data_IF_317863052651
#
_entry.id   IF_317863052651
#
_cell.length_a   1.000
_cell.length_b   1.000
_cell.length_c   1.000
_cell.angle_alpha   90.00
_cell.angle_beta   90.00
_cell.angle_gamma   90.00
#
_symmetry.space_group_name_H-M   'P 1'
#
loop_
_entity.id
_entity.type
_entity.pdbx_description
1 polymer ?
2 non-polymer ?
3 water ?
#
# COMPACT_ATOMS: atom_id res chain seq x y z
N UNK A 1 -18.95 -18.38 -2.82
CA UNK A 1 -19.83 -17.45 -2.09
C UNK A 1 -21.05 -18.19 -1.54
N UNK A 2 -21.54 -17.77 -0.39
CA UNK A 2 -22.72 -18.34 0.23
C UNK A 2 -23.71 -17.21 0.50
N UNK A 3 -24.98 -17.38 0.13
CA UNK A 3 -25.98 -16.36 0.38
C UNK A 3 -27.08 -16.89 1.26
N UNK A 4 -27.41 -16.20 2.34
CA UNK A 4 -28.53 -16.65 3.17
C UNK A 4 -29.58 -15.56 3.02
N UNK A 5 -30.79 -15.94 2.64
CA UNK A 5 -31.83 -14.96 2.44
C UNK A 5 -33.01 -15.23 3.35
N UNK A 6 -33.33 -14.24 4.17
CA UNK A 6 -34.47 -14.33 5.04
C UNK A 6 -35.66 -13.64 4.35
N UNK A 7 -36.77 -14.34 4.24
CA UNK A 7 -37.97 -13.78 3.62
C UNK A 7 -39.16 -14.20 4.45
N UNK A 8 -40.24 -13.44 4.40
CA UNK A 8 -41.45 -13.77 5.15
C UNK A 8 -42.05 -14.98 4.48
N UNK A 9 -42.78 -15.76 5.25
CA UNK A 9 -43.44 -16.96 4.76
C UNK A 9 -44.53 -16.55 3.81
N UNK A 10 -44.89 -17.43 2.91
CA UNK A 10 -45.94 -17.08 1.98
C UNK A 10 -45.69 -17.36 0.51
N UNK A 11 -44.44 -17.23 0.05
CA UNK A 11 -44.14 -17.48 -1.34
C UNK A 11 -44.36 -18.92 -1.77
N UNK A 12 -44.48 -19.11 -3.08
CA UNK A 12 -44.66 -20.41 -3.64
C UNK A 12 -43.30 -21.04 -3.88
N UNK A 13 -43.29 -22.35 -4.09
CA UNK A 13 -42.06 -23.05 -4.31
C UNK A 13 -41.43 -22.57 -5.61
N UNK A 14 -42.28 -22.12 -6.51
CA UNK A 14 -41.84 -21.67 -7.81
C UNK A 14 -41.11 -20.37 -7.64
N UNK A 15 -41.65 -19.51 -6.79
CA UNK A 15 -40.98 -18.24 -6.55
C UNK A 15 -39.64 -18.42 -5.84
N UNK A 16 -39.58 -19.36 -4.91
CA UNK A 16 -38.37 -19.62 -4.19
C UNK A 16 -37.33 -20.22 -5.12
N UNK A 17 -37.77 -21.10 -5.99
CA UNK A 17 -36.87 -21.72 -6.96
C UNK A 17 -36.25 -20.65 -7.84
N UNK A 18 -37.09 -19.73 -8.27
CA UNK A 18 -36.60 -18.64 -9.12
C UNK A 18 -35.64 -17.77 -8.32
N UNK A 19 -36.00 -17.49 -7.09
CA UNK A 19 -35.15 -16.69 -6.25
C UNK A 19 -33.75 -17.32 -6.20
N UNK A 20 -33.69 -18.61 -5.92
CA UNK A 20 -32.43 -19.30 -5.83
C UNK A 20 -31.65 -19.21 -7.14
N UNK A 21 -32.33 -19.42 -8.24
CA UNK A 21 -31.68 -19.37 -9.54
C UNK A 21 -31.22 -17.96 -9.88
N UNK A 22 -32.09 -16.97 -9.72
CA UNK A 22 -31.73 -15.58 -10.00
C UNK A 22 -30.56 -15.06 -9.13
N UNK A 23 -30.66 -15.30 -7.82
CA UNK A 23 -29.62 -14.81 -6.95
C UNK A 23 -28.30 -15.50 -7.29
N UNK A 24 -28.33 -16.78 -7.60
CA UNK A 24 -27.08 -17.48 -7.94
C UNK A 24 -26.41 -16.90 -9.16
N UNK A 25 -27.19 -16.60 -10.20
CA UNK A 25 -26.64 -16.00 -11.41
C UNK A 25 -26.17 -14.60 -11.11
N UNK A 26 -26.92 -13.88 -10.31
CA UNK A 26 -26.50 -12.53 -9.99
C UNK A 26 -25.14 -12.54 -9.29
N UNK A 27 -24.96 -13.43 -8.33
CA UNK A 27 -23.69 -13.53 -7.61
C UNK A 27 -22.58 -13.95 -8.58
N UNK A 28 -22.85 -14.95 -9.40
CA UNK A 28 -21.90 -15.44 -10.39
C UNK A 28 -21.41 -14.38 -11.43
N UNK A 29 -22.33 -13.60 -11.98
CA UNK A 29 -21.99 -12.58 -12.95
C UNK A 29 -21.21 -11.48 -12.25
N UNK A 30 -21.75 -11.00 -11.13
CA UNK A 30 -21.15 -9.91 -10.36
C UNK A 30 -19.73 -10.13 -9.91
N UNK A 31 -19.44 -11.32 -9.41
CA UNK A 31 -18.12 -11.65 -8.89
C UNK A 31 -17.28 -12.42 -9.85
N UNK A 32 -17.88 -12.83 -10.95
CA UNK A 32 -17.17 -13.58 -11.97
C UNK A 32 -16.65 -14.87 -11.37
N UNK A 33 -17.56 -15.56 -10.70
CA UNK A 33 -17.27 -16.82 -10.05
C UNK A 33 -18.07 -17.92 -10.70
N UNK A 34 -17.54 -19.12 -10.69
CA UNK A 34 -18.30 -20.19 -11.31
C UNK A 34 -19.63 -20.40 -10.59
N UNK A 35 -20.69 -20.49 -11.38
CA UNK A 35 -22.01 -20.67 -10.88
C UNK A 35 -22.12 -21.88 -9.99
N UNK A 36 -21.29 -22.87 -10.27
CA UNK A 36 -21.33 -24.10 -9.48
C UNK A 36 -20.82 -23.95 -8.03
N UNK A 37 -20.11 -22.87 -7.71
CA UNK A 37 -19.61 -22.72 -6.36
C UNK A 37 -20.58 -21.93 -5.48
N UNK A 38 -21.65 -21.38 -6.05
CA UNK A 38 -22.59 -20.58 -5.28
C UNK A 38 -23.65 -21.36 -4.56
N UNK A 39 -23.77 -21.12 -3.25
CA UNK A 39 -24.74 -21.81 -2.43
C UNK A 39 -25.73 -20.81 -1.89
N UNK A 40 -27.00 -21.17 -1.91
CA UNK A 40 -27.98 -20.23 -1.45
C UNK A 40 -28.91 -20.92 -0.50
N UNK A 41 -29.10 -20.27 0.65
CA UNK A 41 -29.96 -20.75 1.71
C UNK A 41 -31.09 -19.80 1.88
N UNK A 42 -32.32 -20.31 1.82
CA UNK A 42 -33.51 -19.50 2.03
C UNK A 42 -34.03 -19.84 3.43
N UNK A 43 -34.14 -18.84 4.31
CA UNK A 43 -34.66 -19.05 5.64
C UNK A 43 -36.01 -18.32 5.67
N UNK A 44 -37.10 -19.04 5.85
CA UNK A 44 -38.40 -18.43 5.90
C UNK A 44 -38.75 -18.00 7.29
N UNK A 45 -39.35 -16.81 7.44
CA UNK A 45 -39.74 -16.32 8.74
C UNK A 45 -41.26 -16.35 8.85
N UNK A 46 -41.75 -16.77 10.03
CA UNK A 46 -43.18 -16.83 10.38
C UNK A 46 -43.53 -15.39 10.65
N UNK A 47 -44.73 -15.00 10.28
CA UNK A 47 -45.16 -13.61 10.42
C UNK A 47 -45.03 -13.13 11.85
N UNK A 48 -45.12 -14.06 12.78
CA UNK A 48 -44.97 -13.73 14.19
C UNK A 48 -43.53 -13.72 14.71
N UNK A 49 -42.56 -13.93 13.82
CA UNK A 49 -41.17 -13.93 14.25
C UNK A 49 -40.36 -12.86 13.61
N UNK A 50 -41.02 -11.93 12.90
CA UNK A 50 -40.33 -10.84 12.26
C UNK A 50 -40.99 -9.54 12.74
N UNK A 51 -40.19 -8.60 13.20
CA UNK A 51 -40.74 -7.33 13.63
C UNK A 51 -40.11 -6.22 12.84
N UNK A 52 -40.89 -5.17 12.51
CA UNK A 52 -40.40 -3.97 11.80
C UNK A 52 -40.85 -2.76 12.61
N UNK A 53 -39.95 -1.89 12.99
CA UNK A 53 -40.38 -0.78 13.81
C UNK A 53 -41.04 -1.26 15.11
N UNK A 54 -40.75 -2.45 15.62
CA UNK A 54 -41.34 -2.87 16.87
C UNK A 54 -42.63 -3.64 16.74
N UNK A 55 -43.29 -3.57 15.58
CA UNK A 55 -44.52 -4.34 15.39
C UNK A 55 -44.30 -5.65 14.62
N UNK A 56 -45.17 -6.62 14.87
CA UNK A 56 -45.10 -7.89 14.18
C UNK A 56 -45.43 -7.68 12.73
N UNK A 57 -44.81 -8.48 11.87
CA UNK A 57 -45.08 -8.40 10.44
C UNK A 57 -46.53 -8.85 10.15
N UNK A 58 -47.10 -9.69 11.02
CA UNK A 58 -48.48 -10.17 10.86
C UNK A 58 -49.53 -9.08 11.01
N UNK A 59 -49.18 -8.01 11.73
CA UNK A 59 -50.08 -6.91 11.97
C UNK A 59 -49.84 -5.89 10.89
N UNK A 60 -48.74 -6.01 10.17
CA UNK A 60 -48.40 -4.97 9.24
C UNK A 60 -48.03 -5.44 7.80
N UNK A 61 -48.15 -6.73 7.53
CA UNK A 61 -47.82 -7.23 6.22
C UNK A 61 -48.76 -8.34 5.93
N UNK A 62 -48.81 -8.77 4.68
CA UNK A 62 -49.67 -9.86 4.32
C UNK A 62 -49.15 -11.10 5.02
N UNK B 1 -37.14 -8.50 2.36
CA UNK B 1 -36.12 -9.57 2.34
C UNK B 1 -34.72 -9.04 2.71
N UNK B 2 -33.96 -9.89 3.41
CA UNK B 2 -32.59 -9.55 3.81
C UNK B 2 -31.62 -10.64 3.32
N UNK B 3 -30.57 -10.23 2.65
CA UNK B 3 -29.62 -11.19 2.15
C UNK B 3 -28.28 -10.92 2.73
N UNK B 4 -27.64 -11.93 3.27
CA UNK B 4 -26.27 -11.81 3.78
C UNK B 4 -25.41 -12.69 2.83
N UNK B 5 -24.38 -12.10 2.26
CA UNK B 5 -23.54 -12.83 1.35
C UNK B 5 -22.13 -12.89 1.87
N UNK B 6 -21.62 -14.10 2.05
CA UNK B 6 -20.26 -14.31 2.51
C UNK B 6 -19.38 -14.53 1.28
N UNK B 7 -18.37 -13.70 1.11
CA UNK B 7 -17.47 -13.85 -0.02
C UNK B 7 -16.03 -13.72 0.45
N UNK B 8 -15.09 -14.30 -0.28
CA UNK B 8 -13.68 -14.20 0.08
C UNK B 8 -13.21 -12.78 -0.18
N UNK B 9 -12.30 -12.29 0.66
CA UNK B 9 -11.74 -10.97 0.52
C UNK B 9 -11.00 -10.84 -0.81
N UNK B 10 -10.91 -9.62 -1.33
CA UNK B 10 -10.23 -9.44 -2.59
C UNK B 10 -10.93 -8.64 -3.65
N UNK B 11 -12.23 -8.72 -3.71
CA UNK B 11 -12.96 -7.98 -4.74
C UNK B 11 -12.83 -6.47 -4.60
N UNK B 12 -13.10 -5.76 -5.69
CA UNK B 12 -13.01 -4.34 -5.67
C UNK B 12 -14.33 -3.83 -5.17
N UNK B 13 -14.33 -2.56 -4.82
CA UNK B 13 -15.54 -1.92 -4.37
C UNK B 13 -16.58 -1.86 -5.46
N UNK B 14 -16.10 -1.86 -6.71
CA UNK B 14 -16.95 -1.80 -7.90
C UNK B 14 -17.68 -3.10 -8.02
N UNK B 15 -16.97 -4.18 -7.86
CA UNK B 15 -17.59 -5.48 -7.95
C UNK B 15 -18.62 -5.73 -6.86
N UNK B 16 -18.36 -5.20 -5.67
CA UNK B 16 -19.25 -5.40 -4.55
C UNK B 16 -20.48 -4.60 -4.75
N UNK B 17 -20.28 -3.42 -5.34
CA UNK B 17 -21.37 -2.51 -5.61
C UNK B 17 -22.31 -3.17 -6.59
N UNK B 18 -21.73 -3.79 -7.59
CA UNK B 18 -22.50 -4.52 -8.59
C UNK B 18 -23.22 -5.72 -7.94
N UNK B 19 -22.50 -6.42 -7.07
CA UNK B 19 -23.07 -7.55 -6.40
C UNK B 19 -24.33 -7.11 -5.69
N UNK B 20 -24.23 -6.06 -4.89
CA UNK B 20 -25.37 -5.53 -4.15
C UNK B 20 -26.54 -5.11 -5.05
N UNK B 21 -26.23 -4.47 -6.17
CA UNK B 21 -27.27 -4.04 -7.10
C UNK B 21 -27.93 -5.22 -7.80
N UNK B 22 -27.12 -6.14 -8.31
CA UNK B 22 -27.61 -7.31 -9.03
C UNK B 22 -28.39 -8.28 -8.15
N UNK B 23 -27.94 -8.53 -6.94
CA UNK B 23 -28.67 -9.42 -6.06
C UNK B 23 -29.97 -8.74 -5.62
N UNK B 24 -29.97 -7.43 -5.43
CA UNK B 24 -31.21 -6.76 -4.98
C UNK B 24 -32.31 -6.89 -6.00
N UNK B 25 -31.98 -6.59 -7.26
CA UNK B 25 -32.93 -6.72 -8.36
C UNK B 25 -33.36 -8.17 -8.50
N UNK B 26 -32.41 -9.12 -8.43
CA UNK B 26 -32.75 -10.54 -8.56
C UNK B 26 -33.80 -10.90 -7.53
N UNK B 27 -33.61 -10.44 -6.29
CA UNK B 27 -34.57 -10.75 -5.24
C UNK B 27 -35.92 -10.10 -5.53
N UNK B 28 -35.88 -8.82 -5.91
CA UNK B 28 -37.06 -8.03 -6.23
C UNK B 28 -37.93 -8.64 -7.37
N UNK B 29 -37.28 -8.98 -8.48
CA UNK B 29 -37.98 -9.57 -9.62
C UNK B 29 -38.53 -10.90 -9.21
N UNK B 30 -37.70 -11.74 -8.57
CA UNK B 30 -38.06 -13.11 -8.13
C UNK B 30 -39.22 -13.26 -7.20
N UNK B 31 -39.29 -12.36 -6.24
CA UNK B 31 -40.36 -12.42 -5.25
C UNK B 31 -41.42 -11.38 -5.53
N UNK B 32 -41.17 -10.55 -6.51
CA UNK B 32 -42.13 -9.53 -6.85
C UNK B 32 -42.31 -8.68 -5.63
N UNK B 33 -41.17 -8.16 -5.16
CA UNK B 33 -41.16 -7.29 -4.01
C UNK B 33 -40.57 -5.94 -4.38
N UNK B 34 -41.02 -4.88 -3.71
CA UNK B 34 -40.47 -3.57 -4.04
C UNK B 34 -38.97 -3.57 -3.76
N UNK B 35 -38.22 -3.17 -4.76
CA UNK B 35 -36.79 -3.11 -4.65
C UNK B 35 -36.33 -2.37 -3.41
N UNK B 36 -37.15 -1.44 -2.96
CA UNK B 36 -36.78 -0.63 -1.78
C UNK B 36 -36.82 -1.31 -0.42
N UNK B 37 -37.41 -2.50 -0.36
CA UNK B 37 -37.48 -3.24 0.90
C UNK B 37 -36.33 -4.24 1.02
N UNK B 38 -35.55 -4.36 -0.03
CA UNK B 38 -34.44 -5.28 -0.03
C UNK B 38 -33.15 -4.77 0.55
N UNK B 39 -32.65 -5.48 1.58
CA UNK B 39 -31.39 -5.15 2.23
C UNK B 39 -30.36 -6.22 1.94
N UNK B 40 -29.15 -5.78 1.65
CA UNK B 40 -28.09 -6.70 1.36
C UNK B 40 -26.86 -6.41 2.17
N UNK B 41 -26.36 -7.44 2.82
CA UNK B 41 -25.17 -7.35 3.66
C UNK B 41 -24.10 -8.18 3.05
N UNK B 42 -22.94 -7.60 2.83
CA UNK B 42 -21.81 -8.34 2.30
C UNK B 42 -20.84 -8.59 3.46
N UNK B 43 -20.51 -9.84 3.75
CA UNK B 43 -19.57 -10.15 4.80
C UNK B 43 -18.35 -10.75 4.11
N UNK B 44 -17.21 -10.09 4.27
CA UNK B 44 -15.97 -10.56 3.64
C UNK B 44 -15.22 -11.47 4.58
N UNK B 45 -14.79 -12.62 4.09
CA UNK B 45 -13.96 -13.51 4.88
C UNK B 45 -12.47 -13.42 4.45
N UNK B 46 -11.61 -13.41 5.46
CA UNK B 46 -10.15 -13.41 5.32
C UNK B 46 -9.83 -14.80 4.83
N UNK B 47 -8.87 -14.92 3.95
CA UNK B 47 -8.49 -16.21 3.40
C UNK B 47 -8.14 -17.24 4.50
N UNK B 48 -7.66 -16.77 5.63
CA UNK B 48 -7.36 -17.68 6.71
C UNK B 48 -8.57 -17.97 7.61
N UNK B 49 -9.75 -17.50 7.24
CA UNK B 49 -10.93 -17.73 8.05
C UNK B 49 -11.98 -18.53 7.32
N UNK B 50 -11.63 -19.03 6.14
CA UNK B 50 -12.53 -19.85 5.38
C UNK B 50 -11.85 -21.17 5.01
N UNK B 51 -12.55 -22.27 5.24
CA UNK B 51 -12.00 -23.57 4.94
C UNK B 51 -12.94 -24.38 4.09
N UNK B 52 -12.41 -25.12 3.13
CA UNK B 52 -13.22 -25.95 2.29
C UNK B 52 -12.56 -27.30 2.42
N UNK B 53 -13.31 -28.32 2.78
CA UNK B 53 -12.70 -29.63 2.94
C UNK B 53 -11.62 -29.73 4.03
N UNK B 54 -11.67 -28.88 5.05
CA UNK B 54 -10.68 -28.92 6.09
C UNK B 54 -9.47 -28.06 5.78
N UNK B 55 -9.32 -27.60 4.55
CA UNK B 55 -8.18 -26.75 4.22
C UNK B 55 -8.50 -25.25 4.10
N UNK B 56 -7.54 -24.39 4.46
CA UNK B 56 -7.76 -22.95 4.36
C UNK B 56 -7.83 -22.57 2.94
N UNK B 57 -8.61 -21.54 2.66
CA UNK B 57 -8.80 -21.03 1.32
C UNK B 57 -7.48 -20.39 0.83
N UNK B 58 -6.67 -19.87 1.74
CA UNK B 58 -5.42 -19.23 1.32
C UNK B 58 -4.45 -20.28 0.79
N UNK B 59 -4.65 -21.53 1.22
CA UNK B 59 -3.80 -22.63 0.79
C UNK B 59 -4.39 -23.24 -0.47
N UNK B 60 -5.64 -22.93 -0.77
CA UNK B 60 -6.30 -23.61 -1.85
C UNK B 60 -7.04 -22.77 -2.89
N UNK B 61 -6.93 -21.45 -2.77
CA UNK B 61 -7.61 -20.55 -3.69
C UNK B 61 -6.72 -19.37 -3.84
N UNK B 62 -6.97 -18.56 -4.86
CA UNK B 62 -6.16 -17.37 -5.08
C UNK B 62 -6.38 -16.37 -3.90
N UNK C 1 16.09 -0.60 0.38
CA UNK C 1 15.05 0.47 0.44
C UNK C 1 13.70 -0.12 0.92
N UNK C 2 12.96 0.70 1.67
CA UNK C 2 11.65 0.33 2.20
C UNK C 2 10.61 1.39 1.76
N UNK C 3 9.48 0.93 1.22
CA UNK C 3 8.45 1.85 0.76
C UNK C 3 7.12 1.62 1.44
N UNK C 4 6.56 2.68 2.02
CA UNK C 4 5.25 2.56 2.65
C UNK C 4 4.34 3.42 1.82
N UNK C 5 3.26 2.81 1.35
CA UNK C 5 2.34 3.53 0.52
C UNK C 5 0.96 3.58 1.15
N UNK C 6 0.46 4.80 1.35
CA UNK C 6 -0.88 5.03 1.90
C UNK C 6 -1.82 5.30 0.73
N UNK C 7 -2.84 4.45 0.62
CA UNK C 7 -3.85 4.59 -0.43
C UNK C 7 -5.23 4.40 0.21
N UNK C 8 -6.22 5.00 -0.42
CA UNK C 8 -7.59 4.87 0.04
C UNK C 8 -8.04 3.42 -0.19
N UNK C 9 -8.94 2.97 0.67
CA UNK C 9 -9.45 1.63 0.59
C UNK C 9 -10.26 1.50 -0.70
N UNK C 10 -10.41 0.27 -1.17
CA UNK C 10 -11.20 0.06 -2.37
C UNK C 10 -10.61 -0.72 -3.53
N UNK C 11 -9.30 -0.63 -3.67
CA UNK C 11 -8.60 -1.34 -4.73
C UNK C 11 -8.77 -2.84 -4.56
N UNK C 12 -8.61 -3.55 -5.67
CA UNK C 12 -8.70 -5.00 -5.64
C UNK C 12 -7.33 -5.50 -5.19
N UNK C 13 -7.25 -6.81 -4.94
CA UNK C 13 -5.98 -7.45 -4.53
C UNK C 13 -4.99 -7.47 -5.69
N UNK C 14 -5.55 -7.58 -6.90
CA UNK C 14 -4.82 -7.61 -8.18
C UNK C 14 -4.13 -6.28 -8.37
N UNK C 15 -4.87 -5.20 -8.15
CA UNK C 15 -4.30 -3.86 -8.27
C UNK C 15 -3.16 -3.62 -7.28
N UNK C 16 -3.35 -4.11 -6.05
CA UNK C 16 -2.36 -3.94 -4.98
C UNK C 16 -1.11 -4.74 -5.29
N UNK C 17 -1.32 -5.97 -5.77
CA UNK C 17 -0.23 -6.86 -6.16
C UNK C 17 0.62 -6.20 -7.26
N UNK C 18 -0.07 -5.54 -8.19
CA UNK C 18 0.59 -4.85 -9.30
C UNK C 18 1.31 -3.64 -8.77
N UNK C 19 0.68 -2.97 -7.81
CA UNK C 19 1.29 -1.80 -7.21
C UNK C 19 2.62 -2.21 -6.51
N UNK C 20 2.57 -3.29 -5.74
CA UNK C 20 3.77 -3.77 -5.05
C UNK C 20 4.87 -4.13 -6.05
N UNK C 21 4.49 -4.80 -7.12
CA UNK C 21 5.44 -5.22 -8.13
C UNK C 21 6.02 -4.04 -8.93
N UNK C 22 5.13 -3.18 -9.41
CA UNK C 22 5.57 -2.02 -10.19
C UNK C 22 6.50 -1.05 -9.42
N UNK C 23 6.14 -0.74 -8.16
CA UNK C 23 6.91 0.16 -7.31
C UNK C 23 8.25 -0.48 -6.95
N UNK C 24 8.28 -1.79 -6.74
CA UNK C 24 9.54 -2.48 -6.42
C UNK C 24 10.48 -2.35 -7.60
N UNK C 25 10.00 -2.63 -8.80
CA UNK C 25 10.85 -2.50 -10.00
C UNK C 25 11.31 -1.06 -10.20
N UNK C 26 10.38 -0.12 -9.98
CA UNK C 26 10.71 1.30 -10.13
C UNK C 26 11.86 1.71 -9.20
N UNK C 27 11.79 1.28 -7.94
CA UNK C 27 12.84 1.55 -6.95
C UNK C 27 14.18 0.87 -7.34
N UNK C 28 14.08 -0.41 -7.71
CA UNK C 28 15.25 -1.22 -8.13
C UNK C 28 16.00 -0.60 -9.35
N UNK C 29 15.22 -0.20 -10.36
CA UNK C 29 15.77 0.42 -11.58
C UNK C 29 16.40 1.77 -11.29
N UNK C 30 15.62 2.59 -10.58
CA UNK C 30 15.99 3.94 -10.19
C UNK C 30 17.25 4.07 -9.38
N UNK C 31 17.39 3.18 -8.39
CA UNK C 31 18.55 3.22 -7.49
C UNK C 31 19.63 2.21 -7.85
N UNK C 32 19.32 1.34 -8.82
CA UNK C 32 20.25 0.31 -9.26
C UNK C 32 20.56 -0.59 -8.07
N UNK C 33 19.48 -1.10 -7.48
CA UNK C 33 19.58 -1.95 -6.31
C UNK C 33 18.95 -3.28 -6.62
N UNK C 34 19.45 -4.34 -5.94
CA UNK C 34 18.84 -5.65 -6.21
C UNK C 34 17.36 -5.58 -5.84
N UNK C 35 16.53 -6.07 -6.74
CA UNK C 35 15.10 -6.11 -6.54
C UNK C 35 14.74 -6.86 -5.26
N UNK C 36 15.61 -7.77 -4.84
CA UNK C 36 15.38 -8.58 -3.65
C UNK C 36 15.52 -7.87 -2.31
N UNK C 37 16.12 -6.69 -2.31
CA UNK C 37 16.27 -5.96 -1.06
C UNK C 37 15.12 -4.99 -0.84
N UNK C 38 14.24 -4.84 -1.83
CA UNK C 38 13.13 -3.90 -1.72
C UNK C 38 11.89 -4.45 -1.00
N UNK C 39 11.45 -3.69 0.00
CA UNK C 39 10.27 -4.05 0.79
C UNK C 39 9.21 -2.98 0.60
N UNK C 40 8.00 -3.44 0.34
CA UNK C 40 6.92 -2.52 0.14
C UNK C 40 5.78 -2.85 1.08
N UNK C 41 5.33 -1.80 1.78
CA UNK C 41 4.21 -1.90 2.71
C UNK C 41 3.10 -1.05 2.17
N UNK C 42 1.91 -1.63 2.07
CA UNK C 42 0.72 -0.91 1.62
C UNK C 42 -0.19 -0.68 2.84
N UNK C 43 -0.45 0.59 3.14
CA UNK C 43 -1.32 0.88 4.28
C UNK C 43 -2.60 1.47 3.69
N UNK C 44 -3.70 0.78 3.88
CA UNK C 44 -4.97 1.26 3.38
C UNK C 44 -5.64 2.19 4.38
N UNK C 45 -6.25 3.25 3.86
CA UNK C 45 -6.98 4.21 4.69
C UNK C 45 -8.50 4.12 4.44
N UNK C 46 -9.25 4.10 5.55
CA UNK C 46 -10.69 4.07 5.51
C UNK C 46 -11.04 5.48 5.01
N UNK C 47 -12.12 5.59 4.23
CA UNK C 47 -12.54 6.88 3.71
C UNK C 47 -12.78 7.95 4.81
N UNK C 48 -13.11 7.50 6.02
CA UNK C 48 -13.32 8.44 7.10
C UNK C 48 -12.05 8.73 7.88
N UNK C 49 -10.91 8.22 7.43
CA UNK C 49 -9.68 8.47 8.15
C UNK C 49 -8.72 9.27 7.33
N UNK C 50 -9.19 9.74 6.19
CA UNK C 50 -8.35 10.56 5.32
C UNK C 50 -9.05 11.86 4.98
N UNK C 51 -8.37 12.98 5.25
CA UNK C 51 -8.96 14.25 4.96
C UNK C 51 -8.08 15.04 4.02
N UNK C 52 -8.72 15.78 3.11
CA UNK C 52 -7.98 16.62 2.19
C UNK C 52 -8.61 17.98 2.38
N UNK C 53 -7.80 19.01 2.63
CA UNK C 53 -8.36 20.33 2.81
C UNK C 53 -9.33 20.41 3.97
N UNK C 54 -9.17 19.55 4.98
CA UNK C 54 -10.06 19.60 6.13
C UNK C 54 -11.29 18.74 6.02
N UNK C 55 -11.49 18.12 4.87
CA UNK C 55 -12.66 17.32 4.75
C UNK C 55 -12.40 15.86 4.41
N UNK C 56 -13.33 15.00 4.87
CA UNK C 56 -13.21 13.56 4.68
C UNK C 56 -13.21 13.19 3.24
N UNK C 57 -12.38 12.21 2.91
CA UNK C 57 -12.28 11.70 1.54
C UNK C 57 -13.59 11.02 1.11
N UNK C 58 -14.24 10.31 2.03
CA UNK C 58 -15.49 9.61 1.72
C UNK C 58 -16.48 10.63 1.20
N UNK D 1 -2.70 9.17 -3.25
CA UNK D 1 -1.72 8.26 -2.61
C UNK D 1 -0.45 9.01 -2.18
N UNK D 2 0.09 8.61 -1.04
CA UNK D 2 1.31 9.20 -0.50
C UNK D 2 2.28 8.04 -0.26
N UNK D 3 3.52 8.19 -0.71
CA UNK D 3 4.56 7.15 -0.53
C UNK D 3 5.75 7.69 0.26
N UNK D 4 6.15 6.97 1.31
CA UNK D 4 7.32 7.41 2.04
C UNK D 4 8.35 6.30 1.80
N UNK D 5 9.53 6.69 1.32
CA UNK D 5 10.54 5.69 1.04
C UNK D 5 11.76 5.96 1.87
N UNK D 6 12.16 4.95 2.64
CA UNK D 6 13.36 5.02 3.49
C UNK D 6 14.51 4.36 2.73
N UNK D 7 15.58 5.10 2.50
CA UNK D 7 16.71 4.52 1.80
C UNK D 7 17.97 4.91 2.54
N UNK D 8 19.04 4.15 2.35
CA UNK D 8 20.30 4.45 3.01
C UNK D 8 20.87 5.68 2.33
N UNK D 9 21.61 6.46 3.10
CA UNK D 9 22.21 7.66 2.56
C UNK D 9 23.26 7.25 1.50
N UNK D 10 23.60 8.18 0.61
CA UNK D 10 24.60 7.86 -0.39
C UNK D 10 24.23 8.12 -1.85
N UNK D 11 22.96 7.92 -2.20
CA UNK D 11 22.52 8.15 -3.57
C UNK D 11 22.73 9.59 -4.01
N UNK D 12 22.74 9.78 -5.33
CA UNK D 12 22.94 11.11 -5.90
C UNK D 12 21.58 11.79 -5.98
N UNK D 13 21.58 13.09 -6.26
CA UNK D 13 20.33 13.81 -6.39
C UNK D 13 19.60 13.33 -7.65
N UNK D 14 20.39 12.91 -8.64
CA UNK D 14 19.85 12.41 -9.91
C UNK D 14 19.08 11.11 -9.68
N UNK D 15 19.68 10.20 -8.91
CA UNK D 15 19.04 8.94 -8.58
C UNK D 15 17.75 9.12 -7.80
N UNK D 16 17.74 10.07 -6.87
CA UNK D 16 16.60 10.38 -6.02
C UNK D 16 15.45 11.00 -6.82
N UNK D 17 15.85 11.83 -7.78
CA UNK D 17 14.92 12.50 -8.70
C UNK D 17 14.26 11.43 -9.56
N UNK D 18 15.05 10.45 -9.98
CA UNK D 18 14.51 9.39 -10.80
C UNK D 18 13.58 8.53 -9.97
N UNK D 19 13.98 8.27 -8.73
CA UNK D 19 13.19 7.44 -7.81
C UNK D 19 11.79 8.07 -7.65
N UNK D 20 11.80 9.37 -7.34
CA UNK D 20 10.55 10.09 -7.16
C UNK D 20 9.68 10.04 -8.43
N UNK D 21 10.30 10.15 -9.60
CA UNK D 21 9.52 10.13 -10.85
C UNK D 21 9.00 8.72 -11.16
N UNK D 22 9.88 7.73 -11.09
CA UNK D 22 9.54 6.33 -11.37
C UNK D 22 8.48 5.76 -10.44
N UNK D 23 8.60 6.03 -9.13
CA UNK D 23 7.63 5.51 -8.16
C UNK D 23 6.28 6.22 -8.40
N UNK D 24 6.32 7.51 -8.69
CA UNK D 24 5.06 8.23 -8.92
C UNK D 24 4.27 7.63 -10.09
N UNK D 25 4.96 7.43 -11.21
CA UNK D 25 4.34 6.82 -12.37
C UNK D 25 3.86 5.42 -12.05
N UNK D 26 4.66 4.66 -11.30
CA UNK D 26 4.28 3.30 -10.96
C UNK D 26 2.96 3.28 -10.18
N UNK D 27 2.83 4.19 -9.19
CA UNK D 27 1.59 4.28 -8.37
C UNK D 27 0.37 4.72 -9.26
N UNK D 28 0.62 5.75 -10.08
CA UNK D 28 -0.37 6.29 -11.02
C UNK D 28 -0.91 5.23 -12.04
N UNK D 29 -0.02 4.49 -12.69
CA UNK D 29 -0.44 3.44 -13.63
C UNK D 29 -1.17 2.33 -12.87
N UNK D 30 -0.55 1.89 -11.77
CA UNK D 30 -1.05 0.79 -10.93
C UNK D 30 -2.46 0.92 -10.37
N UNK D 31 -2.71 2.12 -9.84
CA UNK D 31 -4.00 2.47 -9.22
C UNK D 31 -4.93 3.24 -10.19
N UNK D 32 -4.38 3.62 -11.33
CA UNK D 32 -5.14 4.36 -12.31
C UNK D 32 -5.58 5.66 -11.65
N UNK D 33 -4.60 6.40 -11.13
CA UNK D 33 -4.86 7.65 -10.44
C UNK D 33 -4.14 8.77 -11.15
N UNK D 34 -4.67 10.00 -11.06
CA UNK D 34 -3.97 11.11 -11.74
C UNK D 34 -2.58 11.33 -11.12
N UNK D 35 -1.56 11.33 -11.96
CA UNK D 35 -0.19 11.49 -11.50
C UNK D 35 -0.02 12.70 -10.60
N UNK D 36 -0.85 13.71 -10.79
CA UNK D 36 -0.78 14.94 -9.99
C UNK D 36 -1.22 14.83 -8.53
N UNK D 37 -1.89 13.74 -8.18
CA UNK D 37 -2.31 13.57 -6.79
C UNK D 37 -1.26 12.76 -5.97
N UNK D 38 -0.20 12.27 -6.64
CA UNK D 38 0.80 11.43 -5.98
C UNK D 38 1.91 12.19 -5.31
N UNK D 39 2.08 11.96 -4.00
CA UNK D 39 3.14 12.64 -3.25
C UNK D 39 4.17 11.63 -2.78
N UNK D 40 5.44 11.97 -2.95
CA UNK D 40 6.47 11.03 -2.56
C UNK D 40 7.48 11.70 -1.63
N UNK D 41 7.71 11.03 -0.51
CA UNK D 41 8.66 11.50 0.49
C UNK D 41 9.81 10.51 0.59
N UNK D 42 11.03 11.02 0.48
CA UNK D 42 12.24 10.20 0.56
C UNK D 42 12.87 10.49 1.91
N UNK D 43 12.95 9.48 2.76
CA UNK D 43 13.59 9.73 4.03
C UNK D 43 14.94 9.01 3.98
N UNK D 44 16.03 9.75 4.11
CA UNK D 44 17.36 9.14 4.07
C UNK D 44 17.83 8.70 5.44
N UNK D 45 18.40 7.49 5.52
CA UNK D 45 18.90 6.96 6.79
C UNK D 45 20.42 6.92 6.81
N UNK D 46 20.97 7.40 7.93
CA UNK D 46 22.41 7.43 8.18
C UNK D 46 22.77 5.96 8.41
N UNK D 47 23.93 5.54 7.91
CA UNK D 47 24.33 4.14 8.06
C UNK D 47 24.29 3.66 9.51
N UNK D 48 24.43 4.60 10.45
CA UNK D 48 24.41 4.27 11.88
C UNK D 48 23.00 4.22 12.48
N UNK D 49 22.00 4.52 11.67
CA UNK D 49 20.66 4.50 12.21
C UNK D 49 19.86 3.38 11.61
N UNK D 50 20.50 2.55 10.79
CA UNK D 50 19.76 1.46 10.20
C UNK D 50 20.44 0.15 10.57
N UNK D 51 19.64 -0.77 11.10
CA UNK D 51 20.16 -2.06 11.47
C UNK D 51 19.39 -3.14 10.78
N UNK D 52 20.12 -4.20 10.40
CA UNK D 52 19.55 -5.38 9.77
C UNK D 52 20.10 -6.54 10.60
N UNK D 53 19.21 -7.40 11.07
CA UNK D 53 19.68 -8.52 11.87
C UNK D 53 20.45 -8.07 13.10
N UNK D 54 20.17 -6.87 13.59
CA UNK D 54 20.85 -6.41 14.80
C UNK D 54 22.16 -5.66 14.64
N UNK D 55 22.69 -5.59 13.43
CA UNK D 55 23.95 -4.88 13.21
C UNK D 55 23.70 -3.62 12.40
N UNK D 56 24.58 -2.64 12.55
CA UNK D 56 24.44 -1.42 11.80
C UNK D 56 24.70 -1.70 10.33
N UNK D 57 24.05 -0.90 9.48
CA UNK D 57 24.24 -1.03 8.04
C UNK D 57 25.68 -0.63 7.68
N UNK D 58 26.30 0.21 8.51
CA UNK D 58 27.69 0.60 8.27
C UNK D 58 28.57 -0.68 8.34
N UNK D 59 28.19 -1.58 9.24
CA UNK D 59 28.89 -2.84 9.44
C UNK D 59 28.43 -3.94 8.47
N UNK D 60 27.18 -4.37 8.67
CA UNK D 60 26.49 -5.44 7.92
C UNK D 60 26.06 -5.16 6.45
N UNK E 1 53.25 23.91 15.27
CA UNK E 1 52.65 24.24 13.98
C UNK E 1 51.17 23.88 13.91
N UNK E 2 50.39 24.74 13.27
CA UNK E 2 48.97 24.45 13.11
C UNK E 2 48.61 24.45 11.62
N UNK E 3 47.92 23.44 11.14
CA UNK E 3 47.56 23.40 9.73
C UNK E 3 46.07 23.37 9.52
N UNK E 4 45.56 24.24 8.67
CA UNK E 4 44.12 24.21 8.35
C UNK E 4 44.01 23.87 6.88
N UNK E 5 43.30 22.78 6.59
CA UNK E 5 43.17 22.30 5.22
C UNK E 5 41.73 22.38 4.74
N UNK E 6 41.51 23.12 3.65
CA UNK E 6 40.17 23.24 3.07
C UNK E 6 40.11 22.27 1.91
N UNK E 7 39.13 21.41 1.96
CA UNK E 7 38.96 20.45 0.91
C UNK E 7 37.47 20.37 0.57
N UNK E 8 37.16 19.93 -0.64
CA UNK E 8 35.78 19.80 -1.08
C UNK E 8 35.21 18.63 -0.34
N UNK E 9 33.92 18.68 -0.12
CA UNK E 9 33.22 17.65 0.60
C UNK E 9 33.22 16.40 -0.24
N UNK E 10 33.02 15.27 0.41
CA UNK E 10 33.01 14.03 -0.35
C UNK E 10 33.95 12.94 0.08
N UNK E 11 35.11 13.29 0.62
CA UNK E 11 36.06 12.26 1.05
C UNK E 11 35.49 11.45 2.14
N UNK E 12 36.02 10.24 2.31
CA UNK E 12 35.56 9.34 3.37
C UNK E 12 36.30 9.72 4.64
N UNK E 13 35.91 9.10 5.73
CA UNK E 13 36.54 9.37 7.00
C UNK E 13 37.92 8.77 7.03
N UNK E 14 38.10 7.71 6.26
CA UNK E 14 39.35 7.00 6.18
C UNK E 14 40.36 7.87 5.48
N UNK E 15 39.92 8.54 4.42
CA UNK E 15 40.80 9.43 3.68
C UNK E 15 41.21 10.65 4.52
N UNK E 16 40.27 11.19 5.28
CA UNK E 16 40.52 12.35 6.11
C UNK E 16 41.46 12.02 7.23
N UNK E 17 41.32 10.80 7.75
CA UNK E 17 42.17 10.30 8.81
C UNK E 17 43.58 10.16 8.32
N UNK E 18 43.73 9.62 7.11
CA UNK E 18 45.03 9.49 6.47
C UNK E 18 45.63 10.88 6.23
N UNK E 19 44.79 11.79 5.73
CA UNK E 19 45.23 13.15 5.48
C UNK E 19 45.81 13.76 6.74
N UNK E 20 45.09 13.66 7.83
CA UNK E 20 45.56 14.24 9.07
C UNK E 20 46.87 13.59 9.51
N UNK E 21 47.03 12.30 9.23
CA UNK E 21 48.22 11.61 9.69
C UNK E 21 49.38 11.94 8.79
N UNK E 22 49.14 11.92 7.48
CA UNK E 22 50.19 12.19 6.54
C UNK E 22 50.71 13.62 6.61
N UNK E 23 49.82 14.59 6.72
CA UNK E 23 50.23 16.00 6.82
C UNK E 23 50.99 16.28 8.13
N UNK E 24 50.59 15.66 9.24
CA UNK E 24 51.28 15.83 10.55
C UNK E 24 52.70 15.31 10.46
N UNK E 25 52.88 14.12 9.90
CA UNK E 25 54.24 13.60 9.71
C UNK E 25 55.06 14.49 8.79
N UNK E 26 54.45 14.94 7.69
CA UNK E 26 55.16 15.79 6.73
C UNK E 26 55.62 17.06 7.41
N UNK E 27 54.78 17.67 8.23
CA UNK E 27 55.19 18.89 8.95
C UNK E 27 56.32 18.57 9.99
N UNK E 28 56.14 17.48 10.74
CA UNK E 28 57.09 17.03 11.71
C UNK E 28 58.51 16.72 11.10
N UNK E 29 58.54 16.01 9.97
CA UNK E 29 59.81 15.67 9.33
C UNK E 29 60.44 16.92 8.78
N UNK E 30 59.63 17.72 8.11
CA UNK E 30 60.08 18.95 7.45
C UNK E 30 60.70 20.00 8.30
N UNK E 31 60.11 20.22 9.47
CA UNK E 31 60.56 21.24 10.40
C UNK E 31 61.36 20.66 11.52
N UNK E 32 61.44 19.34 11.58
CA UNK E 32 62.11 18.61 12.65
C UNK E 32 61.50 19.03 13.98
N UNK E 33 60.19 18.82 14.10
CA UNK E 33 59.46 19.19 15.28
C UNK E 33 58.81 17.96 15.83
N UNK E 34 58.57 17.94 17.14
CA UNK E 34 57.92 16.76 17.69
C UNK E 34 56.53 16.63 17.09
N UNK E 35 56.23 15.44 16.63
CA UNK E 35 54.94 15.13 16.04
C UNK E 35 53.79 15.51 16.96
N UNK E 36 54.02 15.41 18.25
CA UNK E 36 52.97 15.70 19.20
C UNK E 36 52.53 17.17 19.28
N UNK E 37 53.29 18.07 18.69
CA UNK E 37 52.90 19.47 18.76
C UNK E 37 52.06 19.93 17.56
N UNK E 38 51.94 19.09 16.56
CA UNK E 38 51.25 19.43 15.34
C UNK E 38 49.75 19.26 15.39
N UNK E 39 49.05 20.34 15.11
CA UNK E 39 47.61 20.29 15.10
C UNK E 39 47.11 20.44 13.67
N UNK E 40 46.10 19.67 13.29
CA UNK E 40 45.58 19.75 11.95
C UNK E 40 44.08 19.88 11.98
N UNK E 41 43.62 20.90 11.26
CA UNK E 41 42.22 21.19 11.14
C UNK E 41 41.81 21.01 9.71
N UNK E 42 40.79 20.19 9.49
CA UNK E 42 40.22 19.94 8.18
C UNK E 42 38.88 20.67 8.06
N UNK E 43 38.76 21.60 7.13
CA UNK E 43 37.51 22.31 6.93
C UNK E 43 36.95 21.86 5.56
N UNK E 44 35.77 21.29 5.58
CA UNK E 44 35.14 20.81 4.37
C UNK E 44 34.27 21.88 3.76
N UNK E 45 34.37 22.02 2.45
CA UNK E 45 33.58 23.00 1.72
C UNK E 45 32.50 22.31 0.88
N UNK E 46 31.30 22.87 0.94
CA UNK E 46 30.16 22.40 0.19
C UNK E 46 30.46 22.81 -1.26
N UNK E 47 30.07 21.99 -2.22
CA UNK E 47 30.34 22.29 -3.62
C UNK E 47 29.81 23.65 -4.05
N UNK E 48 28.76 24.10 -3.39
CA UNK E 48 28.23 25.39 -3.73
C UNK E 48 28.93 26.53 -3.01
N UNK E 49 29.92 26.24 -2.19
CA UNK E 49 30.57 27.31 -1.48
C UNK E 49 31.97 27.50 -1.95
N UNK E 50 32.36 26.81 -3.01
CA UNK E 50 33.71 26.97 -3.55
C UNK E 50 33.69 27.37 -5.03
N UNK E 51 34.39 28.43 -5.36
CA UNK E 51 34.38 28.80 -6.73
C UNK E 51 35.79 28.82 -7.24
N UNK E 52 35.97 28.50 -8.51
CA UNK E 52 37.26 28.55 -9.15
C UNK E 52 37.00 29.34 -10.44
N UNK E 53 37.72 30.42 -10.65
CA UNK E 53 37.53 31.21 -11.85
C UNK E 53 36.14 31.78 -11.92
N UNK E 54 35.45 31.89 -10.80
CA UNK E 54 34.12 32.46 -10.82
C UNK E 54 32.94 31.50 -10.90
N UNK E 55 33.22 30.22 -11.16
CA UNK E 55 32.19 29.20 -11.28
C UNK E 55 32.16 28.28 -10.08
N UNK E 56 30.99 27.79 -9.68
CA UNK E 56 30.89 26.90 -8.55
C UNK E 56 31.62 25.62 -8.87
N UNK E 57 32.17 25.00 -7.84
CA UNK E 57 32.89 23.76 -7.98
C UNK E 57 31.89 22.70 -8.35
N UNK E 58 30.63 22.93 -7.98
CA UNK E 58 29.59 21.95 -8.27
C UNK E 58 29.32 21.81 -9.78
N UNK E 59 29.62 22.87 -10.52
CA UNK E 59 29.45 22.92 -11.97
C UNK E 59 30.75 22.51 -12.61
N UNK E 60 31.82 22.54 -11.87
CA UNK E 60 33.09 22.29 -12.52
C UNK E 60 34.01 21.24 -11.87
N UNK E 61 33.52 20.65 -10.78
CA UNK E 61 34.27 19.62 -10.04
C UNK E 61 33.31 18.55 -9.59
N UNK E 62 33.85 17.45 -9.12
CA UNK E 62 33.02 16.34 -8.62
C UNK E 62 32.33 16.83 -7.33
#
# INVERSE_FOLDING_TARGET
PIAQIHILEGRSDEQKETLIREVSEAISRSLDAPLTSVRVIITEMAKGHFGIGGELASKVRR
PIAQIHILEGRSDEQKETLIREVSEAISRSLDAPLTSVRVIITEMAKGHFGIGGELASKVRR
PIAQIHILEGRSDEQKETLIREVSEAISRSLDAPLTSVRVIITEMAKGHFGIGGELASKVRR
PIAQIHILEGRSDEQKETLIREVSEAISRSLDAPLTSVRVIITEMAKGHFGIGGELASKVRR
PIAQIHILEGRSDEQKETLIREVSEAISRSLDAPLTSVRVIITEMAKGHFGIGGELASKVRR
#
